data_IF_653538303325
#
_entry.id   IF_653538303325
#
_cell.length_a   1.000
_cell.length_b   1.000
_cell.length_c   1.000
_cell.angle_alpha   90.00
_cell.angle_beta   90.00
_cell.angle_gamma   90.00
#
_symmetry.space_group_name_H-M   'P 1'
#
loop_
_entity.id
_entity.type
_entity.pdbx_description
1 polymer ?
#
# COMPACT_ATOMS: atom_id res chain seq x y z
N UNK A 1 -43.72 -52.65 -8.85
CA UNK A 1 -42.52 -53.30 -8.96
C UNK A 1 -41.48 -51.85 -8.25
N UNK A 2 -41.12 -52.75 -7.21
CA UNK A 2 -40.28 -51.50 -6.31
C UNK A 2 -38.61 -51.88 -7.13
N UNK A 3 -38.01 -51.06 -7.27
CA UNK A 3 -36.62 -50.95 -7.32
C UNK A 3 -36.15 -49.49 -6.20
N UNK A 4 -35.21 -50.45 -5.58
CA UNK A 4 -34.39 -49.61 -4.19
C UNK A 4 -33.16 -48.39 -5.07
N UNK A 5 -33.33 -47.68 -4.58
CA UNK A 5 -31.68 -47.12 -4.62
C UNK A 5 -31.40 -46.17 -3.44
N UNK A 6 -30.48 -46.89 -3.10
CA UNK A 6 -29.35 -46.52 -1.26
C UNK A 6 -28.81 -45.08 -2.03
N UNK A 7 -28.80 -44.24 -0.62
CA UNK A 7 -27.91 -43.09 -0.83
C UNK A 7 -26.51 -43.51 -0.09
N UNK A 8 -25.93 -43.09 -1.06
CA UNK A 8 -24.33 -42.72 -0.89
C UNK A 8 -24.02 -41.40 0.50
N UNK A 9 -22.97 -42.25 1.04
CA UNK A 9 -22.86 -41.64 2.35
C UNK A 9 -22.24 -39.86 2.62
N UNK A 10 -22.63 -39.13 3.52
CA UNK A 10 -22.04 -37.80 3.78
C UNK A 10 -20.88 -38.27 4.87
N UNK A 11 -19.90 -37.55 4.49
CA UNK A 11 -18.49 -37.89 5.54
C UNK A 11 -18.91 -36.69 6.11
N UNK A 12 -19.12 -36.55 7.60
CA UNK A 12 -19.46 -35.88 8.62
C UNK A 12 -18.16 -35.83 9.29
N UNK A 13 -16.79 -35.33 9.20
CA UNK A 13 -16.18 -35.10 10.76
C UNK A 13 -16.50 -33.82 11.36
N UNK A 14 -16.61 -34.15 13.08
CA UNK A 14 -16.59 -33.45 13.64
C UNK A 14 -15.86 -32.37 14.06
N UNK A 15 -16.22 -30.99 14.09
CA UNK A 15 -15.10 -29.75 14.78
C UNK A 15 -15.50 -29.79 16.31
N UNK A 16 -14.45 -30.40 16.52
CA UNK A 16 -14.19 -30.46 18.09
C UNK A 16 -12.88 -30.34 18.26
N UNK A 17 -11.77 -29.16 18.99
CA UNK A 17 -11.00 -28.91 19.35
C UNK A 17 -9.93 -28.21 18.81
N UNK A 18 -9.98 -26.85 18.74
CA UNK A 18 -8.94 -25.71 18.33
C UNK A 18 -8.66 -25.43 19.97
N UNK A 19 -7.77 -25.76 20.85
CA UNK A 19 -6.81 -24.63 21.94
C UNK A 19 -6.15 -23.51 21.09
N UNK A 20 -6.50 -22.35 21.51
CA UNK A 20 -5.34 -21.14 21.51
C UNK A 20 -3.73 -21.82 21.77
N UNK A 21 -2.81 -22.46 21.23
CA UNK A 21 -1.87 -22.84 21.51
C UNK A 21 -0.81 -21.67 21.48
N UNK A 22 -0.45 -21.12 22.64
CA UNK A 22 0.75 -19.88 22.35
C UNK A 22 2.16 -20.31 21.17
N UNK A 23 1.64 -19.99 20.24
CA UNK A 23 2.72 -19.76 19.10
C UNK A 23 3.53 -18.23 19.12
N UNK A 24 4.98 -17.83 19.91
CA UNK A 24 5.15 -16.96 19.57
C UNK A 24 5.52 -17.02 18.38
N UNK A 25 5.58 -15.92 17.29
CA UNK A 25 6.01 -15.79 16.06
C UNK A 25 7.14 -15.11 16.25
N UNK A 26 8.04 -15.66 15.59
CA UNK A 26 9.49 -15.40 15.21
C UNK A 26 9.63 -14.23 14.66
N UNK A 27 10.50 -13.21 15.57
CA UNK A 27 10.70 -12.11 14.90
C UNK A 27 11.26 -11.65 13.54
N UNK A 28 9.87 -12.12 12.35
CA UNK A 28 10.64 -11.71 10.69
C UNK A 28 11.47 -10.62 10.60
N UNK A 29 12.86 -10.58 10.46
CA UNK A 29 14.05 -9.84 10.00
C UNK A 29 13.57 -9.99 8.64
N UNK A 30 12.47 -9.69 8.11
CA UNK A 30 13.06 -9.51 6.48
C UNK A 30 14.08 -8.94 5.48
N UNK A 31 14.64 -9.92 5.49
CA UNK A 31 15.95 -9.74 4.76
C UNK A 31 15.43 -9.91 3.51
N UNK A 32 15.58 -8.28 2.52
CA UNK A 32 14.89 -8.13 1.86
C UNK A 32 16.72 -8.27 0.74
N UNK A 33 16.95 -9.72 0.91
CA UNK A 33 17.94 -10.54 0.28
C UNK A 33 17.98 -11.31 -0.74
N UNK A 34 17.71 -10.89 -2.55
CA UNK A 34 17.69 -12.12 -3.36
C UNK A 34 16.32 -13.30 -3.44
N UNK A 35 15.33 -13.22 -3.83
CA UNK A 35 14.45 -13.65 -4.74
C UNK A 35 15.03 -13.96 -6.39
N UNK A 36 16.69 -14.15 -6.20
CA UNK A 36 17.25 -14.55 -7.33
C UNK A 36 17.62 -16.19 -7.29
N UNK A 37 17.04 -17.27 -7.36
CA UNK A 37 17.54 -18.59 -7.84
C UNK A 37 16.39 -19.53 -7.43
N UNK A 38 15.82 -20.59 -8.43
CA UNK A 38 14.88 -21.69 -8.48
C UNK A 38 14.25 -21.86 -9.72
N UNK A 39 14.88 -22.05 -10.44
CA UNK A 39 14.30 -22.83 -11.32
C UNK A 39 15.84 -24.13 -11.45
N UNK A 40 15.41 -25.30 -11.17
CA UNK A 40 16.50 -26.26 -10.87
C UNK A 40 15.75 -27.25 -11.83
N UNK A 41 16.43 -27.52 -13.26
CA UNK A 41 16.02 -28.48 -13.86
C UNK A 41 16.69 -29.93 -13.66
N UNK A 42 16.22 -30.90 -12.85
CA UNK A 42 16.61 -32.22 -12.71
C UNK A 42 17.07 -32.92 -14.29
N UNK A 43 18.47 -32.76 -14.64
CA UNK A 43 18.99 -34.07 -15.43
C UNK A 43 20.37 -34.52 -14.99
N UNK A 44 19.66 -36.01 -15.03
CA UNK A 44 20.60 -36.64 -14.42
C UNK A 44 22.11 -37.27 -15.80
N UNK A 45 23.19 -37.60 -14.95
CA UNK A 45 24.00 -38.68 -15.82
C UNK A 45 25.57 -37.69 -16.04
N UNK A 46 26.23 -38.54 -15.76
CA UNK A 46 27.69 -39.13 -15.74
C UNK A 46 29.08 -38.39 -15.32
N UNK A 47 29.41 -39.20 -14.29
CA UNK A 47 30.68 -39.49 -13.85
C UNK A 47 31.81 -39.06 -15.05
N UNK A 48 32.53 -37.98 -14.46
CA UNK A 48 34.01 -37.40 -15.63
C UNK A 48 34.59 -37.36 -14.19
N UNK A 49 35.82 -37.73 -14.21
CA UNK A 49 36.87 -37.51 -13.23
C UNK A 49 37.80 -36.30 -13.83
N UNK A 50 37.72 -34.87 -13.13
CA UNK A 50 39.07 -34.27 -14.12
C UNK A 50 39.79 -33.67 -12.54
N UNK A 51 40.51 -33.51 -12.80
CA UNK A 51 41.98 -33.13 -11.58
C UNK A 51 41.71 -32.33 -10.91
N UNK A 52 41.69 -31.82 -10.16
CA UNK A 52 42.15 -31.04 -9.31
C UNK A 52 43.41 -30.16 -9.50
N UNK A 53 43.14 -28.87 -10.00
CA UNK A 53 44.10 -27.73 -9.68
C UNK A 53 43.41 -26.66 -8.61
N UNK A 54 44.67 -26.02 -7.97
CA UNK A 54 44.29 -25.55 -6.71
C UNK A 54 43.93 -23.82 -7.19
N UNK A 55 42.67 -24.12 -6.99
CA UNK A 55 42.41 -22.79 -6.88
C UNK A 55 43.18 -21.93 -6.32
N UNK A 56 43.80 -20.50 -6.57
CA UNK A 56 44.35 -19.44 -5.74
C UNK A 56 43.09 -18.83 -5.46
N UNK A 57 43.19 -18.47 -3.80
CA UNK A 57 42.08 -18.20 -2.84
C UNK A 57 42.21 -16.45 -3.72
N UNK A 58 41.75 -15.98 -4.34
CA UNK A 58 41.51 -14.30 -4.15
C UNK A 58 40.80 -13.97 -3.19
N UNK A 59 42.24 -14.19 -1.95
CA UNK A 59 41.45 -12.70 -1.11
C UNK A 59 41.43 -11.31 -1.74
N UNK A 60 40.84 -11.17 -2.16
CA UNK A 60 40.44 -9.76 -2.58
C UNK A 60 39.60 -8.87 -1.47
N UNK A 61 40.69 -7.91 -0.74
CA UNK A 61 40.33 -7.53 -0.10
C UNK A 61 39.19 -6.38 -0.70
N UNK A 62 37.92 -5.92 0.22
CA UNK A 62 37.01 -5.18 -0.75
C UNK A 62 37.50 -3.95 -1.21
N UNK A 63 38.00 -3.81 -2.38
CA UNK A 63 38.23 -2.91 -3.40
C UNK A 63 37.96 -1.61 -2.52
N UNK A 64 38.38 -0.72 -1.54
CA UNK A 64 37.69 0.22 -1.36
C UNK A 64 37.34 1.48 -3.01
N UNK A 65 35.91 1.46 -2.69
CA UNK A 65 34.91 1.92 -3.69
C UNK A 65 35.28 3.79 -3.56
N UNK A 66 35.99 3.92 -2.78
CA UNK A 66 35.97 5.54 -2.18
C UNK A 66 37.21 6.58 -2.80
N UNK A 67 37.26 6.74 -3.84
CA UNK A 67 38.03 7.61 -4.43
C UNK A 67 39.34 8.54 -3.89
N UNK A 68 39.66 8.97 -4.44
CA UNK A 68 40.72 9.92 -3.86
C UNK A 68 39.96 11.35 -3.37
N UNK A 69 39.49 11.61 -4.74
CA UNK A 69 38.14 12.68 -4.40
C UNK A 69 37.72 12.79 -3.67
N UNK A 70 37.06 11.44 -3.29
CA UNK A 70 35.85 11.46 -1.54
C UNK A 70 37.00 11.33 -0.60
N UNK A 71 37.86 10.59 -0.40
CA UNK A 71 38.71 10.87 0.92
C UNK A 71 39.01 12.39 1.26
N UNK A 72 39.28 13.51 0.06
CA UNK A 72 39.39 14.66 0.49
C UNK A 72 38.17 15.39 0.66
N UNK A 73 37.48 15.30 0.36
CA UNK A 73 35.79 15.79 0.66
C UNK A 73 35.18 15.50 1.78
N UNK A 74 36.03 14.33 2.28
CA UNK A 74 35.13 13.53 3.83
C UNK A 74 36.24 14.19 4.99
N UNK A 75 37.64 14.21 4.16
CA UNK A 75 38.61 15.16 5.37
C UNK A 75 38.22 16.40 5.73
N UNK A 76 37.75 17.57 4.31
CA UNK A 76 37.15 18.97 4.87
C UNK A 76 35.72 18.29 6.00
N UNK A 77 34.46 17.56 5.71
CA UNK A 77 33.83 17.04 6.63
C UNK A 77 33.86 17.02 7.77
N UNK A 78 35.27 16.32 7.99
CA UNK A 78 35.90 15.92 8.97
C UNK A 78 36.89 17.35 9.73
N UNK A 79 37.16 17.97 9.60
CA UNK A 79 38.18 19.47 9.55
C UNK A 79 36.72 20.40 10.52
N UNK A 80 35.65 20.28 9.45
CA UNK A 80 34.81 20.83 10.29
C UNK A 80 33.99 20.67 11.26
N UNK A 81 33.84 19.06 11.75
CA UNK A 81 33.22 18.69 12.66
C UNK A 81 33.77 19.05 13.74
N UNK A 82 35.58 18.67 13.45
CA UNK A 82 36.39 18.67 15.06
C UNK A 82 36.16 20.08 14.98
N UNK A 83 36.06 21.63 14.17
CA UNK A 83 36.11 22.44 14.57
C UNK A 83 34.74 23.31 15.14
N UNK A 84 33.64 22.60 15.14
CA UNK A 84 32.38 22.94 15.54
C UNK A 84 32.60 22.27 17.05
N UNK A 85 32.65 20.77 17.29
CA UNK A 85 33.08 20.36 18.60
C UNK A 85 34.12 21.21 19.61
N UNK A 86 34.84 21.84 19.14
CA UNK A 86 36.32 22.01 19.90
C UNK A 86 35.80 23.77 19.95
N UNK A 87 35.22 24.70 19.19
CA UNK A 87 34.97 26.04 19.42
C UNK A 87 33.53 26.42 19.60
N UNK A 88 32.49 25.88 19.21
CA UNK A 88 31.19 25.97 19.80
C UNK A 88 31.28 26.21 21.09
N UNK A 89 30.22 27.10 21.77
CA UNK A 89 30.16 27.77 23.05
C UNK A 89 29.57 26.68 23.70
N UNK A 90 28.38 25.76 23.12
CA UNK A 90 27.84 24.73 23.90
C UNK A 90 27.80 23.60 22.75
N UNK A 91 29.04 22.54 22.77
CA UNK A 91 29.21 21.53 21.91
C UNK A 91 28.16 20.61 22.07
N UNK A 92 27.25 20.53 20.56
CA UNK A 92 26.74 19.43 20.74
C UNK A 92 27.57 17.57 20.83
N UNK A 93 26.39 16.89 21.02
CA UNK A 93 26.75 15.93 20.98
C UNK A 93 27.14 14.94 19.57
N UNK A 94 28.42 13.96 19.48
CA UNK A 94 28.44 13.65 18.08
C UNK A 94 27.49 12.92 17.28
N UNK A 95 26.62 12.55 17.93
CA UNK A 95 25.15 11.94 17.60
C UNK A 95 24.28 13.45 17.17
N UNK A 96 24.18 14.31 17.61
CA UNK A 96 23.63 15.65 17.23
C UNK A 96 24.06 16.00 15.98
N UNK A 97 25.68 16.14 15.72
CA UNK A 97 25.84 16.56 14.32
C UNK A 97 26.24 15.60 13.62
N UNK A 98 26.22 14.77 13.53
CA UNK A 98 26.15 13.52 12.12
C UNK A 98 25.40 12.82 11.75
N UNK A 99 23.96 13.04 12.85
CA UNK A 99 22.83 12.51 11.93
C UNK A 99 21.64 13.56 11.33
N UNK A 100 22.07 14.91 11.65
CA UNK A 100 21.13 15.70 10.63
C UNK A 100 21.77 16.06 9.38
N UNK A 101 23.25 15.67 9.65
CA UNK A 101 24.67 15.82 8.33
C UNK A 101 24.04 14.83 7.53
N UNK A 102 23.95 13.48 7.80
CA UNK A 102 23.64 12.14 7.08
C UNK A 102 22.30 12.32 6.35
N UNK A 103 21.15 13.11 7.29
CA UNK A 103 20.13 13.46 6.47
C UNK A 103 19.79 14.59 5.78
N UNK A 104 20.32 15.51 5.68
CA UNK A 104 20.76 16.45 4.97
C UNK A 104 21.34 15.98 3.56
N UNK A 105 22.42 15.37 3.27
CA UNK A 105 23.23 14.45 2.44
C UNK A 105 22.08 13.59 1.65
N UNK A 106 21.23 12.77 2.29
CA UNK A 106 20.08 12.34 1.99
C UNK A 106 19.34 12.63 1.14
N UNK A 107 18.39 14.05 1.76
CA UNK A 107 17.67 14.67 1.71
C UNK A 107 18.07 15.81 0.31
N UNK A 108 19.71 15.95 0.16
CA UNK A 108 19.91 16.76 -0.71
C UNK A 108 19.92 15.46 -2.57
N UNK A 109 19.25 14.50 -2.30
CA UNK A 109 19.03 14.01 -3.68
C UNK A 109 17.67 13.74 -4.06
N UNK A 110 16.81 14.12 -3.66
CA UNK A 110 15.82 14.26 -4.35
C UNK A 110 14.79 14.30 -2.93
N UNK A 111 13.38 14.66 -3.81
CA UNK A 111 12.38 15.32 -2.12
C UNK A 111 11.91 13.38 -1.67
N UNK A 112 12.38 12.45 -2.03
CA UNK A 112 11.88 11.41 -1.46
C UNK A 112 12.66 10.57 -0.61
N UNK A 113 14.00 10.46 -1.06
CA UNK A 113 14.96 10.10 0.00
C UNK A 113 15.00 10.39 1.24
N UNK A 114 15.24 9.79 1.94
CA UNK A 114 15.33 9.90 3.63
C UNK A 114 16.41 9.15 4.19
N UNK A 115 16.98 9.54 5.68
CA UNK A 115 17.34 8.43 6.74
C UNK A 115 16.37 8.76 7.69
N UNK A 116 16.08 7.16 8.12
CA UNK A 116 15.03 7.27 8.34
C UNK A 116 15.25 6.90 10.34
N UNK A 117 14.81 6.86 11.40
CA UNK A 117 14.84 6.38 12.74
C UNK A 117 14.06 5.22 12.34
N UNK A 118 14.24 3.72 13.37
CA UNK A 118 13.10 2.83 13.73
C UNK A 118 11.95 3.29 13.85
N UNK A 119 11.31 4.11 13.96
CA UNK A 119 10.14 4.30 14.99
C UNK A 119 9.34 4.79 13.60
N UNK A 120 10.06 5.93 12.39
CA UNK A 120 9.56 6.23 11.17
C UNK A 120 9.35 5.64 9.78
N UNK A 121 10.63 4.40 10.52
CA UNK A 121 10.87 2.92 9.42
C UNK A 121 9.71 2.19 9.73
N UNK A 122 9.10 2.08 10.96
CA UNK A 122 8.27 1.13 11.53
C UNK A 122 6.68 1.41 11.07
N UNK A 123 6.62 3.09 11.65
CA UNK A 123 5.48 3.87 10.54
C UNK A 123 4.82 3.62 9.26
N UNK A 124 6.29 3.28 8.17
CA UNK A 124 6.15 3.00 6.88
C UNK A 124 5.53 1.81 6.29
N UNK A 125 6.40 0.96 7.16
CA UNK A 125 6.05 -0.75 7.40
C UNK A 125 5.08 -1.10 7.43
N UNK A 126 4.20 -0.49 8.25
CA UNK A 126 3.05 -0.66 8.88
C UNK A 126 2.06 -0.13 7.78
N UNK A 127 2.17 1.05 7.37
CA UNK A 127 1.46 1.57 6.48
C UNK A 127 1.60 1.15 4.60
N UNK A 128 2.57 0.29 4.40
CA UNK A 128 2.55 -1.02 3.94
C UNK A 128 1.98 -1.96 3.37
N UNK A 129 2.32 -2.84 4.80
CA UNK A 129 1.85 -3.68 5.23
C UNK A 129 0.17 -4.02 5.22
N UNK A 130 -0.32 -3.30 5.37
CA UNK A 130 -1.76 -2.92 5.23
C UNK A 130 -2.13 -3.24 6.45
N UNK A 131 -1.85 -2.87 7.56
CA UNK A 131 -2.10 -3.10 8.84
C UNK A 131 -1.39 -2.25 9.86
N UNK A 132 -1.99 -1.62 10.99
CA UNK A 132 -1.04 -0.71 11.88
C UNK A 132 -1.44 -1.73 13.22
N UNK A 133 -0.29 -1.20 14.13
CA UNK A 133 -0.73 -1.64 15.21
C UNK A 133 -1.01 -0.46 16.68
N UNK A 134 -2.28 -0.32 17.06
CA UNK A 134 -3.48 0.18 18.05
C UNK A 134 -4.54 -0.12 18.27
N UNK A 135 -5.28 1.13 18.81
CA UNK A 135 -6.53 0.39 19.46
C UNK A 135 -7.49 0.40 18.73
N UNK A 136 -7.72 0.85 17.51
CA UNK A 136 -9.03 0.63 16.81
C UNK A 136 -9.83 2.22 16.92
N UNK A 137 -9.21 3.44 16.97
CA UNK A 137 -10.16 4.87 17.51
C UNK A 137 -10.16 5.42 15.92
N UNK A 138 -10.94 5.99 15.38
CA UNK A 138 -11.00 7.23 14.33
C UNK A 138 -11.05 8.72 14.78
N UNK A 139 -10.55 9.52 14.96
CA UNK A 139 -10.60 10.59 15.95
C UNK A 139 -10.25 11.35 14.75
N UNK A 140 -10.66 12.95 15.28
CA UNK A 140 -11.03 14.17 14.67
C UNK A 140 -9.86 14.98 15.51
N UNK A 141 -9.33 15.97 15.24
CA UNK A 141 -8.52 17.31 15.94
C UNK A 141 -9.62 17.63 17.28
N UNK A 142 -8.93 17.90 18.51
CA UNK A 142 -9.62 17.75 19.79
C UNK A 142 -9.88 16.36 20.36
N UNK A 143 -9.69 14.99 19.61
CA UNK A 143 -9.87 13.90 20.24
C UNK A 143 -11.30 13.40 20.31
N UNK A 144 -12.00 14.29 19.85
CA UNK A 144 -13.52 13.29 19.72
C UNK A 144 -13.37 12.66 18.74
N UNK A 145 -13.98 10.91 19.15
CA UNK A 145 -14.17 9.89 18.34
C UNK A 145 -15.33 10.03 17.26
N UNK A 146 -14.86 9.59 16.03
CA UNK A 146 -15.58 9.93 14.92
C UNK A 146 -16.48 8.36 14.22
N UNK A 147 -15.02 7.43 14.82
CA UNK A 147 -15.38 5.57 14.41
C UNK A 147 -14.72 4.73 15.64
N UNK A 148 -14.42 3.40 15.38
CA UNK A 148 -14.47 2.49 15.89
C UNK A 148 -13.93 1.15 15.06
N UNK A 149 -13.16 0.64 14.54
CA UNK A 149 -12.87 -0.24 13.94
C UNK A 149 -13.03 -1.44 14.18
N UNK A 150 -14.46 -2.16 13.10
CA UNK A 150 -15.06 -3.46 13.77
C UNK A 150 -14.22 -4.03 14.42
N UNK A 151 -14.18 -4.77 15.92
CA UNK A 151 -13.53 -6.23 16.41
C UNK A 151 -12.31 -5.66 17.00
N UNK A 152 -11.75 -4.54 16.71
CA UNK A 152 -10.50 -3.75 17.19
C UNK A 152 -11.33 -3.11 18.63
N UNK A 153 -9.77 -3.20 19.36
CA UNK A 153 -10.23 -2.90 21.45
C UNK A 153 -10.87 -2.06 21.55
N UNK A 154 -10.78 -1.05 20.46
CA UNK A 154 -12.24 -0.05 20.99
C UNK A 154 -13.72 -0.21 21.19
N UNK A 155 -13.88 -1.11 19.74
CA UNK A 155 -15.07 -1.59 19.66
C UNK A 155 -15.18 -2.37 20.11
N UNK A 156 -14.39 -3.60 21.19
CA UNK A 156 -14.90 -4.29 21.93
C UNK A 156 -14.93 -3.81 23.47
N UNK A 157 -14.63 -2.26 23.56
CA UNK A 157 -14.90 -1.84 24.94
C UNK A 157 -15.83 -0.84 24.81
N UNK A 158 -16.81 -0.78 23.62
CA UNK A 158 -18.21 -0.33 23.65
C UNK A 158 -17.63 1.60 23.29
N UNK A 159 -16.51 1.94 22.46
CA UNK A 159 -16.37 2.89 22.56
C UNK A 159 -17.38 3.51 21.24
N UNK A 160 -18.37 4.01 21.65
CA UNK A 160 -19.02 5.24 20.16
C UNK A 160 -18.69 6.48 19.71
N UNK A 161 -19.00 6.97 18.63
CA UNK A 161 -18.98 8.47 18.07
C UNK A 161 -19.13 9.39 19.35
N UNK A 162 -18.85 10.11 19.12
CA UNK A 162 -19.05 11.58 19.70
C UNK A 162 -18.35 11.38 21.51
N UNK A 163 -17.90 10.02 21.72
CA UNK A 163 -16.91 10.67 22.74
C UNK A 163 -15.54 10.80 22.99
N UNK A 164 -15.50 11.23 23.79
CA UNK A 164 -14.19 12.83 23.66
C UNK A 164 -12.84 12.58 24.58
N UNK A 165 -12.16 12.11 23.66
CA UNK A 165 -10.42 12.14 24.43
C UNK A 165 -9.93 12.56 25.04
N UNK A 166 -9.79 12.99 26.63
CA UNK A 166 -9.28 13.84 27.33
C UNK A 166 -7.87 13.95 27.48
N UNK A 167 -7.71 12.57 27.61
CA UNK A 167 -6.03 12.57 27.73
C UNK A 167 -5.92 10.98 27.50
N UNK A 168 -4.70 11.17 26.76
CA UNK A 168 -3.83 9.75 26.31
C UNK A 168 -2.34 9.45 27.17
N UNK A 169 -2.60 8.55 28.22
CA UNK A 169 -1.01 7.97 28.83
C UNK A 169 -1.00 9.35 29.96
N UNK A 170 -2.15 10.12 30.63
CA UNK A 170 -1.74 11.38 31.13
C UNK A 170 -1.56 12.42 30.87
N UNK A 171 -1.49 12.49 29.11
CA UNK A 171 -1.02 13.84 28.09
C UNK A 171 -2.16 14.22 28.04
N UNK A 172 -3.22 16.01 28.07
CA UNK A 172 -4.13 16.56 27.71
C UNK A 172 -3.92 16.34 26.26
N UNK A 173 -4.53 15.96 25.60
CA UNK A 173 -4.60 15.88 24.00
C UNK A 173 -5.37 17.07 23.38
N UNK A 174 -6.13 18.12 24.20
CA UNK A 174 -5.96 19.55 24.16
C UNK A 174 -4.67 20.34 23.48
N UNK A 175 -3.66 19.38 24.45
CA UNK A 175 -2.00 20.00 23.82
C UNK A 175 -1.61 19.22 22.28
N UNK A 176 -1.98 18.47 22.14
CA UNK A 176 -1.97 17.60 20.96
C UNK A 176 -2.43 17.91 19.80
N UNK A 177 -1.66 17.98 18.37
CA UNK A 177 -2.15 17.81 16.89
C UNK A 177 -2.67 16.45 17.14
N UNK A 178 -3.53 16.20 15.77
CA UNK A 178 -4.10 15.43 15.28
C UNK A 178 -3.11 14.35 15.38
N UNK A 179 -2.11 14.59 14.28
CA UNK A 179 -0.73 13.63 14.27
C UNK A 179 -0.29 12.79 15.39
N UNK A 180 0.22 13.77 16.47
CA UNK A 180 0.38 13.24 17.89
C UNK A 180 -0.97 12.41 18.68
N UNK A 181 -2.02 12.63 18.63
CA UNK A 181 -3.15 11.94 19.25
C UNK A 181 -3.17 10.43 18.42
N UNK A 182 -2.96 10.47 17.66
CA UNK A 182 -2.65 8.87 16.17
C UNK A 182 -1.61 8.24 16.96
N UNK A 183 -0.20 8.93 16.81
CA UNK A 183 0.61 8.35 17.47
C UNK A 183 1.00 7.99 18.86
N UNK A 184 0.23 9.11 19.54
CA UNK A 184 0.12 7.49 20.80
C UNK A 184 -1.30 7.03 20.93
N UNK A 185 -2.39 6.68 20.30
CA UNK A 185 -3.09 5.77 19.99
C UNK A 185 -2.48 4.47 19.42
N UNK A 186 -1.79 4.85 18.34
CA UNK A 186 -0.65 3.62 18.30
C UNK A 186 0.57 3.10 18.88
N UNK A 187 1.13 2.17 18.96
CA UNK A 187 2.18 2.20 19.33
C UNK A 187 2.69 0.32 19.31
N UNK A 188 3.39 -0.08 20.67
CA UNK A 188 4.00 -1.22 20.32
C UNK A 188 2.77 -2.62 20.76
N UNK A 189 2.78 -3.81 19.78
CA UNK A 189 1.91 -4.82 19.79
C UNK A 189 1.80 -5.04 21.36
N UNK A 190 0.48 -5.29 21.88
CA UNK A 190 0.25 -5.97 23.23
C UNK A 190 1.07 -5.06 24.17
N UNK A 191 1.30 -3.73 23.97
CA UNK A 191 0.93 -2.72 24.51
C UNK A 191 -0.13 -1.72 25.25
N UNK A 192 -0.23 -1.37 26.33
CA UNK A 192 -1.18 -0.69 26.78
C UNK A 192 -1.70 0.88 27.17
N UNK A 193 -2.67 1.12 26.16
CA UNK A 193 -2.74 3.02 26.08
C UNK A 193 -3.92 2.85 27.39
N UNK A 194 -3.63 4.15 28.36
CA UNK A 194 -4.56 4.60 29.43
C UNK A 194 -5.23 5.63 28.66
N UNK A 195 -6.32 5.72 28.37
CA UNK A 195 -7.42 7.09 28.11
C UNK A 195 -8.39 7.44 29.39
N UNK A 196 -8.23 8.83 29.38
CA UNK A 196 -9.42 9.53 30.03
C UNK A 196 -10.91 10.09 28.80
N UNK A 197 -11.81 9.55 28.94
CA UNK A 197 -12.71 9.88 28.23
C UNK A 197 -13.73 10.47 28.80
N UNK A 198 -14.56 11.32 27.74
CA UNK A 198 -15.67 11.65 28.53
C UNK A 198 -16.97 11.31 27.33
N UNK A 199 -18.01 10.73 27.70
CA UNK A 199 -18.82 9.78 26.91
C UNK A 199 -19.58 10.88 26.31
N UNK A 200 -20.57 11.17 25.49
CA UNK A 200 -21.77 11.48 25.34
C UNK A 200 -22.60 11.38 26.22
N UNK A 201 -23.05 12.73 26.61
CA UNK A 201 -24.09 13.14 27.63
C UNK A 201 -23.53 12.67 29.18
N UNK A 202 -22.09 12.10 29.11
CA UNK A 202 -22.12 11.43 30.57
C UNK A 202 -21.30 12.97 31.62
N UNK A 203 -21.64 12.82 33.15
CA UNK A 203 -21.28 13.83 33.97
C UNK A 203 -19.89 13.73 34.41
N UNK A 204 -19.28 12.42 34.22
CA UNK A 204 -18.09 12.20 35.04
C UNK A 204 -16.64 11.58 33.64
N UNK A 205 -15.63 11.85 34.25
CA UNK A 205 -14.43 10.86 32.65
C UNK A 205 -14.67 9.46 33.45
N UNK A 206 -13.85 8.92 32.57
CA UNK A 206 -14.09 7.38 32.90
C UNK A 206 -12.70 7.42 32.30
N UNK A 207 -11.74 6.48 33.13
CA UNK A 207 -10.36 5.69 32.78
C UNK A 207 -10.64 4.46 32.13
N UNK A 208 -9.79 4.18 30.80
CA UNK A 208 -10.03 3.14 29.96
C UNK A 208 -8.58 2.88 29.83
N UNK A 209 -8.53 1.26 30.05
CA UNK A 209 -7.00 1.39 29.42
C UNK A 209 -7.33 0.12 27.91
N UNK A 210 -7.03 0.38 27.44
CA UNK A 210 -7.15 -0.39 26.03
C UNK A 210 -5.30 -1.42 25.96
N UNK A 211 -5.64 -2.54 24.83
CA UNK A 211 -4.36 -3.14 24.32
C UNK A 211 -4.29 -3.07 23.40
N UNK A 212 -2.82 -2.61 22.62
CA UNK A 212 -2.67 -2.42 21.75
C UNK A 212 -2.58 -3.47 20.28
N UNK A 213 -3.16 -3.62 19.08
CA UNK A 213 -3.37 -4.88 18.52
C UNK A 213 -3.26 -4.68 17.32
N UNK A 214 -2.39 -5.75 16.24
CA UNK A 214 -2.55 -5.51 15.04
C UNK A 214 -3.83 -5.31 14.29
N UNK A 215 -4.03 -4.10 13.89
CA UNK A 215 -5.79 -3.77 13.00
C UNK A 215 -5.27 -3.94 11.39
N UNK A 216 -6.39 -4.55 10.86
CA UNK A 216 -6.27 -4.11 9.42
C UNK A 216 -6.94 -3.01 9.17
N UNK A 217 -6.10 -2.44 7.78
CA UNK A 217 -6.38 -1.36 7.25
C UNK A 217 -7.18 -2.34 5.75
N UNK A 218 -8.74 -1.24 5.91
CA UNK A 218 -9.50 -1.61 4.90
C UNK A 218 -9.42 -0.72 3.19
N UNK A 219 -8.16 -0.65 3.11
CA UNK A 219 -8.36 0.27 1.62
C UNK A 219 -9.11 0.10 0.64
N UNK A 220 -10.33 -0.71 0.14
CA UNK A 220 -10.78 -0.97 -0.52
C UNK A 220 -12.24 -0.79 -0.46
N UNK A 221 -13.25 -0.61 -1.16
CA UNK A 221 -14.52 0.35 -0.47
C UNK A 221 -15.45 -0.60 -2.23
N UNK A 222 -16.27 -0.93 -1.88
CA UNK A 222 -16.96 -1.63 -3.20
C UNK A 222 -18.70 -0.84 -3.04
N UNK A 223 -19.24 -0.86 -4.12
CA UNK A 223 -20.41 -0.51 -4.28
C UNK A 223 -21.37 -1.07 -5.79
N UNK A 224 -22.32 -1.61 -5.61
CA UNK A 224 -23.24 -1.73 -7.27
C UNK A 224 -24.37 -0.41 -7.08
N UNK A 225 -23.72 0.07 -8.60
CA UNK A 225 -24.33 0.85 -9.00
C UNK A 225 -25.38 0.10 -10.38
N UNK A 226 -26.35 -0.75 -10.48
CA UNK A 226 -27.02 -1.15 -11.21
C UNK A 226 -26.42 -2.04 -11.69
N UNK A 227 -25.93 -2.06 -12.82
CA UNK A 227 -24.75 -3.30 -13.23
C UNK A 227 -23.65 -2.93 -13.20
N UNK A 228 -23.45 -1.66 -12.89
CA UNK A 228 -21.99 -1.92 -13.27
C UNK A 228 -20.84 -1.95 -11.67
N UNK A 229 -20.04 -2.29 -11.81
CA UNK A 229 -19.59 -2.65 -10.31
C UNK A 229 -18.52 -1.42 -10.09
N UNK A 230 -18.64 -0.68 -9.12
CA UNK A 230 -17.89 0.43 -8.48
C UNK A 230 -16.70 -0.04 -7.73
N UNK A 231 -15.53 0.55 -7.84
CA UNK A 231 -14.36 -0.51 -6.61
C UNK A 231 -13.34 1.08 -6.56
N UNK A 232 -12.92 1.17 -5.40
CA UNK A 232 -12.34 1.87 -4.73
C UNK A 232 -11.27 1.84 -3.69
N UNK A 233 -9.85 1.96 -4.75
CA UNK A 233 -8.56 1.55 -4.47
C UNK A 233 -8.44 2.92 -3.64
N UNK A 234 -8.60 2.89 -1.96
CA UNK A 234 -7.36 3.92 -0.86
C UNK A 234 -5.86 4.12 -0.86
N UNK A 235 -5.23 2.51 -1.00
CA UNK A 235 -3.56 2.31 -1.22
C UNK A 235 -3.29 1.04 -1.76
N UNK A 236 -2.20 0.72 -2.44
CA UNK A 236 -1.96 -0.68 -2.02
C UNK A 236 -0.91 -1.05 -1.22
N UNK A 237 -1.47 -1.80 -0.39
CA UNK A 237 -1.10 -2.82 0.63
C UNK A 237 -1.13 -4.36 0.18
N UNK A 238 0.01 -5.07 1.33
CA UNK A 238 0.42 -6.28 0.91
C UNK A 238 -1.07 -7.46 0.75
N UNK A 239 -2.18 -6.94 1.00
CA UNK A 239 -3.57 -7.62 0.69
C UNK A 239 -4.53 -7.30 -0.38
N UNK A 240 -3.90 -6.01 -1.03
CA UNK A 240 -4.89 -5.58 -2.18
C UNK A 240 -5.02 -6.24 -3.53
N UNK A 241 -3.99 -7.43 -3.63
CA UNK A 241 -4.80 -7.65 -4.60
C UNK A 241 -5.95 -9.07 -4.21
N UNK A 242 -5.79 -9.47 -3.14
CA UNK A 242 -6.42 -10.43 -3.13
C UNK A 242 -7.55 -10.40 -2.68
N UNK A 243 -8.02 -8.72 -1.65
CA UNK A 243 -9.24 -7.71 -1.82
C UNK A 243 -9.74 -7.51 -2.69
N UNK A 244 -9.02 -7.37 -4.15
CA UNK A 244 -9.47 -6.56 -5.39
C UNK A 244 -10.47 -8.27 -5.50
N UNK A 245 -9.71 -9.33 -5.83
CA UNK A 245 -10.28 -10.63 -6.72
C UNK A 245 -11.20 -11.02 -5.54
N UNK A 246 -11.34 -10.93 -4.52
CA UNK A 246 -12.33 -10.73 -3.87
C UNK A 246 -13.69 -10.29 -3.75
N UNK A 247 -13.47 -8.88 -3.66
CA UNK A 247 -14.73 -7.93 -4.24
C UNK A 247 -15.14 -8.16 -5.60
N UNK A 248 -14.27 -8.50 -6.85
CA UNK A 248 -14.67 -8.85 -7.72
C UNK A 248 -15.48 -9.66 -8.08
N UNK A 249 -15.44 -10.81 -7.04
CA UNK A 249 -16.35 -12.31 -6.81
C UNK A 249 -17.48 -11.49 -6.12
N UNK A 250 -17.70 -10.84 -5.45
CA UNK A 250 -18.79 -10.17 -4.65
C UNK A 250 -19.15 -9.71 -5.90
N UNK A 251 -18.87 -8.55 -6.26
CA UNK A 251 -19.65 -7.81 -6.78
C UNK A 251 -20.40 -8.35 -8.19
N UNK A 252 -19.86 -9.58 -8.97
CA UNK A 252 -20.26 -10.63 -9.95
C UNK A 252 -21.61 -11.46 -9.48
N UNK A 253 -21.32 -11.67 -8.11
CA UNK A 253 -22.53 -12.51 -7.67
C UNK A 253 -23.81 -11.34 -7.25
N UNK A 254 -23.16 -10.74 -6.55
CA UNK A 254 -24.73 -9.47 -6.37
C UNK A 254 -25.65 -8.95 -7.98
N UNK A 255 -24.54 -8.32 -8.78
CA UNK A 255 -24.63 -7.97 -9.91
C UNK A 255 -25.57 -9.41 -10.68
N UNK A 256 -25.03 -10.56 -10.71
CA UNK A 256 -25.04 -11.37 -11.97
C UNK A 256 -23.73 -11.80 -12.82
N UNK A 257 -22.76 -12.63 -13.30
CA UNK A 257 -21.99 -13.06 -14.12
C UNK A 257 -22.11 -12.51 -15.18
N UNK A 258 -23.63 -12.67 -15.64
CA UNK A 258 -23.67 -12.21 -17.13
C UNK A 258 -24.29 -10.80 -17.38
N UNK A 259 -24.78 -9.91 -16.13
CA UNK A 259 -25.72 -8.66 -15.85
C UNK A 259 -24.61 -7.55 -15.87
N UNK A 260 -22.74 -8.13 -15.47
CA UNK A 260 -22.02 -7.09 -15.24
C UNK A 260 -21.96 -6.20 -16.57
N UNK A 261 -21.86 -5.09 -16.54
CA UNK A 261 -22.04 -4.44 -17.65
C UNK A 261 -20.70 -2.99 -17.70
N UNK A 262 -19.63 -3.01 -16.45
CA UNK A 262 -19.04 -2.27 -16.42
C UNK A 262 -18.06 -2.05 -15.33
N UNK A 263 -17.04 -1.77 -14.79
CA UNK A 263 -16.30 -1.41 -14.43
C UNK A 263 -16.05 0.06 -13.77
N UNK A 264 -16.02 0.81 -12.68
CA UNK A 264 -14.91 1.73 -12.19
C UNK A 264 -13.91 1.55 -11.45
N UNK A 265 -13.11 1.76 -11.75
CA UNK A 265 -11.59 1.63 -10.71
C UNK A 265 -11.73 3.43 -9.83
N UNK A 266 -12.08 3.36 -9.18
CA UNK A 266 -11.62 4.83 -8.47
C UNK A 266 -10.00 4.80 -7.59
N UNK A 267 -9.26 5.56 -7.93
CA UNK A 267 -8.06 5.58 -7.95
C UNK A 267 -7.99 7.32 -7.33
N UNK A 268 -8.69 8.38 -6.90
CA UNK A 268 -8.62 9.43 -6.74
C UNK A 268 -8.15 9.47 -5.39
N UNK A 269 -7.06 10.05 -5.05
CA UNK A 269 -6.52 10.27 -3.86
C UNK A 269 -6.25 9.23 -2.97
N UNK A 270 -5.68 8.37 -4.08
CA UNK A 270 -4.57 7.08 -3.87
C UNK A 270 -3.24 7.73 -3.73
N UNK A 271 -2.27 7.91 -3.34
CA UNK A 271 -0.88 8.28 -2.61
C UNK A 271 0.07 6.96 -3.66
N UNK A 272 -0.50 5.94 -3.79
CA UNK A 272 -0.20 4.63 -3.84
C UNK A 272 0.41 3.57 -2.99
N UNK A 273 1.59 3.20 -3.18
CA UNK A 273 2.05 2.02 -2.43
C UNK A 273 3.00 1.19 -2.40
N UNK A 274 2.63 -0.44 -2.21
CA UNK A 274 3.45 -1.32 -3.13
C UNK A 274 3.32 -1.80 -4.06
N UNK A 275 4.72 -1.47 -5.08
CA UNK A 275 4.74 -1.66 -6.83
C UNK A 275 3.99 -2.66 -7.05
N UNK A 276 4.80 -3.57 -5.67
CA UNK A 276 4.67 -5.26 -6.28
C UNK A 276 2.67 -5.52 -6.75
N UNK A 277 2.18 -4.84 -5.46
CA UNK A 277 0.50 -5.07 -5.61
C UNK A 277 0.10 -4.14 -6.90
N UNK A 278 0.42 -3.40 -7.02
CA UNK A 278 0.55 -2.32 -8.23
C UNK A 278 0.15 -3.15 -9.77
N UNK A 279 1.70 -3.77 -9.63
CA UNK A 279 1.85 -4.46 -10.46
C UNK A 279 0.56 -6.03 -10.66
N UNK A 280 0.10 -6.40 -9.94
CA UNK A 280 -0.38 -7.80 -9.34
C UNK A 280 -1.71 -6.97 -9.99
N UNK A 281 -2.79 -6.11 -9.23
CA UNK A 281 -3.42 -5.88 -9.41
C UNK A 281 -3.81 -4.91 -11.41
N UNK A 282 -2.68 -4.25 -11.56
CA UNK A 282 -2.96 -4.07 -13.47
C UNK A 282 -2.93 -5.43 -14.45
N UNK A 283 -2.08 -6.22 -13.54
CA UNK A 283 -1.92 -7.57 -14.53
C UNK A 283 -3.46 -8.53 -14.58
N UNK A 284 -4.15 -8.44 -13.17
CA UNK A 284 -5.20 -9.22 -13.06
C UNK A 284 -6.35 -8.38 -13.98
N UNK A 285 -6.29 -6.98 -14.13
CA UNK A 285 -7.21 -6.22 -14.64
C UNK A 285 -6.68 -6.34 -16.56
N UNK A 286 -5.86 -6.54 -16.20
CA UNK A 286 -5.28 -6.73 -17.78
C UNK A 286 -5.52 -8.28 -18.62
N UNK A 287 -4.83 -9.42 -17.83
CA UNK A 287 -4.11 -10.51 -18.57
C UNK A 287 -2.93 -10.68 -19.14
N UNK A 288 -3.03 -9.78 -20.21
CA UNK A 288 -1.01 -9.77 -20.73
C UNK A 288 -0.90 -8.05 -20.97
N UNK A 289 0.29 -8.43 -21.31
CA UNK A 289 0.80 -7.18 -22.01
C UNK A 289 2.25 -6.89 -20.68
N UNK A 290 2.80 -5.56 -21.79
CA UNK A 290 4.03 -5.02 -20.27
C UNK A 290 3.20 -3.77 -19.83
N UNK A 291 2.73 -4.10 -18.10
CA UNK A 291 2.49 -3.10 -16.83
C UNK A 291 3.28 -2.17 -17.06
N UNK A 292 4.47 -2.09 -17.08
CA UNK A 292 5.43 -1.04 -16.42
C UNK A 292 7.36 -1.68 -16.57
N UNK A 293 8.29 -0.59 -16.31
CA UNK A 293 9.42 -0.70 -16.69
C UNK A 293 10.33 0.31 -15.53
N UNK A 294 10.94 -0.64 -14.59
CA UNK A 294 11.42 -0.02 -13.11
C UNK A 294 12.86 0.85 -14.06
N UNK A 295 13.52 1.73 -14.54
CA UNK A 295 14.62 2.16 -14.78
C UNK A 295 15.56 2.81 -14.15
N UNK A 296 16.67 1.72 -13.59
CA UNK A 296 17.87 1.85 -12.19
C UNK A 296 18.93 2.69 -13.08
N UNK A 297 19.98 3.40 -12.09
CA UNK A 297 20.70 3.88 -12.39
C UNK A 297 21.91 3.91 -13.54
N UNK A 298 22.00 2.81 -13.73
CA UNK A 298 22.89 1.92 -15.54
C UNK A 298 21.35 2.07 -16.09
N UNK A 299 21.53 2.58 -17.79
CA UNK A 299 21.26 1.71 -18.80
C UNK A 299 20.74 0.98 -19.40
N UNK A 300 21.92 -0.73 -18.58
CA UNK A 300 20.97 -2.09 -18.51
C UNK A 300 20.31 -2.26 -17.48
N UNK A 301 19.90 -1.48 -16.39
CA UNK A 301 19.34 -1.65 -14.85
C UNK A 301 17.88 -1.50 -15.25
N UNK A 302 17.06 -2.51 -16.53
CA UNK A 302 15.58 -1.93 -16.33
C UNK A 302 14.88 -3.17 -16.36
N UNK A 303 13.84 -2.79 -15.72
CA UNK A 303 13.47 -4.22 -15.00
C UNK A 303 12.44 -4.30 -15.57
N UNK A 304 11.27 -4.98 -16.51
CA UNK A 304 10.20 -4.76 -16.62
C UNK A 304 9.19 -6.39 -16.25
N UNK A 305 7.94 -5.48 -15.72
CA UNK A 305 6.70 -6.11 -15.56
C UNK A 305 5.72 -6.60 -16.29
N UNK A 306 5.43 -7.88 -16.29
CA UNK A 306 4.36 -7.97 -16.87
C UNK A 306 3.56 -8.96 -16.00
N UNK A 307 1.91 -9.17 -16.33
CA UNK A 307 1.16 -9.98 -15.68
C UNK A 307 1.62 -11.49 -15.67
N UNK A 308 1.41 -11.79 -13.99
CA UNK A 308 1.61 -13.45 -14.21
C UNK A 308 0.19 -14.39 -14.56
N UNK A 309 0.51 -15.42 -14.64
CA UNK A 309 -1.31 -16.20 -14.88
C UNK A 309 -1.98 -15.65 -13.59
N UNK A 310 -1.74 -15.09 -12.69
CA UNK A 310 -2.97 -15.30 -11.27
C UNK A 310 -3.53 -14.57 -11.63
N UNK A 311 -5.30 -14.91 -11.66
CA UNK A 311 -6.08 -13.67 -11.48
C UNK A 311 -6.15 -13.11 -12.79
N UNK A 312 -5.12 -13.40 -13.93
CA UNK A 312 -5.65 -12.78 -14.95
C UNK A 312 -6.73 -12.56 -16.03
N UNK A 313 -7.02 -11.94 -15.91
CA UNK A 313 -8.37 -11.67 -17.21
C UNK A 313 -9.89 -11.66 -16.01
N UNK A 314 -9.67 -11.17 -14.78
CA UNK A 314 -10.62 -11.40 -13.65
C UNK A 314 -11.66 -10.54 -14.08
N UNK A 315 -12.09 -9.72 -14.75
CA UNK A 315 -12.80 -9.08 -15.55
C UNK A 315 -12.59 -8.40 -17.21
N UNK A 316 -12.59 -9.94 -17.68
CA UNK A 316 -12.41 -9.54 -19.33
C UNK A 316 -13.64 -9.43 -20.27
N UNK A 317 -13.70 -8.69 -21.00
CA UNK A 317 -14.71 -8.29 -21.72
C UNK A 317 -15.73 -6.94 -21.28
N UNK A 318 -15.43 -7.04 -19.97
CA UNK A 318 -16.44 -6.26 -19.04
C UNK A 318 -15.90 -4.23 -19.49
N UNK A 319 -16.14 -3.64 -19.97
CA UNK A 319 -16.01 -2.47 -20.05
C UNK A 319 -15.03 -1.70 -18.73
N UNK A 320 -14.50 -0.70 -18.92
CA UNK A 320 -14.00 -0.01 -17.76
C UNK A 320 -13.62 1.38 -17.57
N UNK A 321 -13.42 1.88 -16.71
CA UNK A 321 -12.98 3.54 -16.59
C UNK A 321 -12.49 3.76 -15.41
N UNK A 322 -11.45 4.21 -15.32
CA UNK A 322 -10.34 4.47 -14.17
C UNK A 322 -10.96 6.22 -14.02
N UNK A 323 -10.92 6.15 -12.56
CA UNK A 323 -11.21 7.54 -11.86
C UNK A 323 -9.46 7.61 -11.25
N UNK A 324 -9.05 8.82 -11.87
CA UNK A 324 -8.01 9.66 -10.92
C UNK A 324 -8.16 11.06 -10.96
N UNK A 325 -7.04 11.93 -9.94
CA UNK A 325 -6.75 13.02 -10.39
C UNK A 325 -5.82 13.38 -9.44
N UNK A 326 -4.98 14.65 -8.67
CA UNK A 326 -3.91 15.53 -8.73
C UNK A 326 -3.40 14.29 -7.20
N UNK A 327 -4.38 13.64 -6.83
CA UNK A 327 -3.31 13.13 -5.88
C UNK A 327 -3.21 11.39 -5.80
N UNK A 328 -4.07 11.63 -7.08
CA UNK A 328 -2.85 9.77 -7.43
C UNK A 328 -1.59 9.97 -7.58
N UNK A 329 -0.88 8.77 -7.49
CA UNK A 329 0.55 9.07 -7.20
C UNK A 329 1.16 7.71 -7.42
N UNK A 330 2.27 7.38 -7.71
CA UNK A 330 3.11 6.24 -7.83
C UNK A 330 2.56 5.12 -7.96
N UNK A 331 2.17 4.23 -7.13
CA UNK A 331 1.90 2.58 -7.45
C UNK A 331 0.25 3.03 -8.19
N UNK A 332 -0.50 3.65 -8.14
CA UNK A 332 -1.68 4.37 -8.56
C UNK A 332 -1.65 4.82 -10.09
N UNK A 333 0.18 5.44 -10.44
CA UNK A 333 -0.33 5.91 -11.41
C UNK A 333 0.43 4.44 -12.18
N UNK A 334 1.24 3.54 -12.25
CA UNK A 334 1.50 2.60 -13.04
C UNK A 334 0.16 1.91 -13.00
N UNK A 335 -1.10 1.56 -12.59
CA UNK A 335 -2.06 0.89 -12.36
C UNK A 335 -3.04 1.89 -14.03
N UNK A 336 -3.02 3.03 -13.54
CA UNK A 336 -3.54 4.16 -14.77
C UNK A 336 -3.32 3.89 -15.70
N UNK A 337 -1.94 3.60 -15.80
CA UNK A 337 -0.93 4.45 -17.15
C UNK A 337 -0.73 2.48 -17.91
N UNK A 338 -0.94 1.57 -17.15
CA UNK A 338 -0.73 0.30 -17.83
C UNK A 338 -2.11 0.16 -18.01
N UNK A 339 -3.50 0.92 -17.60
CA UNK A 339 -4.50 0.15 -18.40
C UNK A 339 -5.03 0.84 -19.53
N UNK A 340 -4.60 2.58 -19.10
CA UNK A 340 -4.60 3.29 -20.60
C UNK A 340 -3.83 3.21 -21.75
N UNK A 341 -2.36 3.03 -21.17
CA UNK A 341 -1.49 2.41 -22.99
C UNK A 341 -2.15 1.17 -23.19
N UNK A 342 -3.10 0.29 -22.58
CA UNK A 342 -3.22 -1.20 -23.56
C UNK A 342 -4.52 -0.53 -24.17
N UNK A 343 -5.51 0.27 -23.95
CA UNK A 343 -6.79 0.64 -23.90
C UNK A 343 -7.58 -0.49 -23.32
N UNK A 344 -7.44 -0.74 -22.44
CA UNK A 344 -8.11 -1.64 -21.31
C UNK A 344 -9.24 -0.41 -20.32
N UNK A 345 -9.01 0.25 -20.19
CA UNK A 345 -9.72 1.66 -19.17
C UNK A 345 -9.73 2.94 -20.24
N UNK A 346 -10.80 3.65 -20.05
CA UNK A 346 -10.78 5.27 -20.12
C UNK A 346 -10.39 5.83 -19.02
N UNK A 347 -9.27 6.44 -18.87
CA UNK A 347 -8.59 7.50 -17.79
C UNK A 347 -9.56 8.92 -17.44
N UNK A 348 -9.50 8.70 -16.72
CA UNK A 348 -11.21 10.08 -16.38
C UNK A 348 -10.89 11.31 -15.01
N UNK A 349 -10.69 12.16 -15.43
CA UNK A 349 -10.90 13.68 -14.12
C UNK A 349 -9.76 14.50 -14.37
N UNK A 350 -8.86 14.58 -13.32
CA UNK A 350 -7.48 15.07 -14.11
C UNK A 350 -6.04 14.46 -13.97
N UNK A 351 -5.11 15.29 -14.66
CA UNK A 351 -3.88 14.53 -14.44
C UNK A 351 -3.35 14.50 -12.98
N UNK A 352 -2.80 13.27 -13.15
CA UNK A 352 -1.94 12.55 -11.61
C UNK A 352 -1.16 13.76 -11.07
N UNK A 353 -0.57 13.23 -9.98
CA UNK A 353 0.74 13.77 -9.21
C UNK A 353 1.95 13.72 -9.57
N UNK A 354 2.94 12.54 -10.66
CA UNK A 354 3.79 12.34 -11.27
C UNK A 354 4.44 12.33 -10.13
N UNK A 355 4.84 11.13 -9.33
CA UNK A 355 5.83 10.36 -8.55
C UNK A 355 6.00 9.09 -9.32
N UNK A 356 7.04 9.39 -9.86
CA UNK A 356 7.43 8.29 -10.63
C UNK A 356 8.95 7.80 -9.83
N UNK A 357 9.45 7.82 -9.16
CA UNK A 357 10.26 7.53 -7.90
C UNK A 357 10.14 6.30 -7.83
N UNK A 358 11.12 5.07 -7.52
CA UNK A 358 10.80 4.02 -6.66
C UNK A 358 11.95 4.21 -5.59
N UNK A 359 11.54 3.88 -4.75
CA UNK A 359 12.44 3.83 -3.17
C UNK A 359 12.48 2.25 -3.32
N UNK A 360 13.42 2.10 -2.56
CA UNK A 360 14.40 0.90 -1.76
C UNK A 360 14.93 1.20 0.02
N UNK A 361 14.42 0.75 0.77
CA UNK A 361 14.56 0.71 1.81
C UNK A 361 15.76 -0.08 2.39
N UNK A 362 16.84 0.29 3.03
CA UNK A 362 17.93 -0.27 3.31
C UNK A 362 18.39 0.09 4.73
N UNK A 363 18.65 -1.47 5.80
CA UNK A 363 18.93 -1.01 7.00
C UNK A 363 20.68 -0.30 6.85
N UNK A 364 20.58 0.33 8.11
CA UNK A 364 21.81 0.47 8.21
C UNK A 364 22.29 0.89 9.74
N UNK A 365 23.48 0.82 9.98
CA UNK A 365 24.00 1.46 11.30
C UNK A 365 23.16 1.97 12.88
N UNK A 366 23.39 1.28 13.56
CA UNK A 366 22.86 2.23 14.91
C UNK A 366 21.18 2.30 14.97
N UNK A 367 20.59 1.29 14.21
CA UNK A 367 19.12 1.21 14.46
C UNK A 367 18.35 2.41 13.17
N UNK A 368 19.20 2.38 12.52
CA UNK A 368 18.64 4.05 11.51
C UNK A 368 18.53 2.90 9.91
N UNK A 369 17.52 3.64 9.07
CA UNK A 369 17.31 3.12 7.97
C UNK A 369 17.77 4.38 6.58
N UNK A 370 17.71 3.72 5.80
CA UNK A 370 18.01 4.86 4.11
C UNK A 370 17.25 4.15 2.90
N UNK A 371 16.19 4.97 3.43
CA UNK A 371 15.37 4.96 1.88
C UNK A 371 15.94 5.88 0.93
N UNK A 372 15.92 5.24 -0.05
CA UNK A 372 16.67 6.26 -1.63
C UNK A 372 15.80 5.86 -2.63
N UNK A 373 15.62 6.74 -3.95
CA UNK A 373 15.69 6.28 -4.70
C UNK A 373 16.33 5.62 -6.05
N UNK A 374 16.18 4.59 -6.28
CA UNK A 374 16.93 3.62 -7.38
C UNK A 374 16.39 3.32 -8.17
N UNK A 375 15.19 3.64 -8.92
CA UNK A 375 14.78 3.43 -9.88
C UNK A 375 13.63 4.39 -10.56
N UNK A 376 13.52 4.44 -11.47
CA UNK A 376 11.98 5.29 -11.72
C UNK A 376 11.02 4.62 -13.22
N UNK A 377 9.64 4.97 -12.43
CA UNK A 377 8.49 4.43 -13.42
C UNK A 377 8.44 5.26 -14.62
N UNK A 378 8.70 3.93 -15.60
CA UNK A 378 8.29 4.07 -17.25
C UNK A 378 7.27 3.67 -17.94
N UNK A 379 6.05 4.25 -18.45
CA UNK A 379 4.80 3.34 -18.60
C UNK A 379 5.10 2.28 -19.97
N UNK A 380 4.20 1.79 -20.22
CA UNK A 380 4.27 0.65 -21.19
C UNK A 380 4.62 1.64 -22.69
N UNK A 381 4.31 2.70 -22.71
CA UNK A 381 4.45 3.57 -23.73
C UNK A 381 5.53 4.16 -23.97
N UNK A 382 6.77 3.66 -22.89
CA UNK A 382 8.34 4.67 -22.65
C UNK A 382 7.99 6.45 -22.18
N UNK A 383 6.95 6.48 -21.72
CA UNK A 383 6.79 8.13 -21.12
C UNK A 383 6.89 7.67 -19.51
N UNK A 384 8.10 8.41 -19.08
CA UNK A 384 8.76 8.85 -17.38
C UNK A 384 7.33 9.35 -16.82
N UNK A 385 7.10 8.97 -15.72
CA UNK A 385 5.89 9.53 -15.04
C UNK A 385 6.61 10.29 -13.94
N UNK A 386 7.97 10.66 -13.53
CA UNK A 386 8.30 11.39 -12.60
C UNK A 386 7.97 12.93 -13.46
N UNK A 387 7.64 13.56 -12.66
CA UNK A 387 6.68 15.15 -13.20
C UNK A 387 6.01 15.50 -14.44
N UNK A 388 5.69 13.89 -14.89
CA UNK A 388 4.90 14.50 -16.01
C UNK A 388 3.13 13.88 -15.53
N UNK A 389 3.42 12.66 -14.53
CA UNK A 389 1.90 12.43 -14.05
C UNK A 389 0.99 11.47 -15.35
N UNK A 390 0.04 10.49 -15.02
CA UNK A 390 -0.59 10.26 -16.22
C UNK A 390 -1.80 11.03 -16.55
N UNK A 391 -2.12 11.41 -17.77
CA UNK A 391 -3.10 12.47 -18.12
C UNK A 391 -4.08 11.30 -18.78
N UNK A 392 -5.23 12.22 -18.26
CA UNK A 392 -6.22 11.65 -18.41
C UNK A 392 -6.41 11.48 -19.62
N UNK A 393 -7.84 10.52 -20.48
CA UNK A 393 -8.08 9.96 -22.06
C UNK A 393 -9.42 11.43 -21.88
N UNK A 394 -10.02 11.75 -20.97
CA UNK A 394 -11.30 12.81 -20.84
C UNK A 394 -10.82 13.58 -19.53
N UNK A 395 -10.55 14.68 -19.88
CA UNK A 395 -10.93 16.10 -18.55
C UNK A 395 -12.10 16.30 -18.06
N UNK A 396 -12.46 15.75 -16.91
CA UNK A 396 -14.03 16.45 -15.70
C UNK A 396 -13.33 16.40 -14.85
N UNK A 397 -13.68 18.45 -14.72
CA UNK A 397 -13.32 18.84 -13.37
C UNK A 397 -14.46 19.28 -12.83
N UNK A 398 -14.35 18.90 -11.98
CA UNK A 398 -15.27 19.31 -11.20
C UNK A 398 -15.55 20.46 -10.26
N UNK A 399 -16.60 21.43 -10.20
CA UNK A 399 -16.45 22.34 -9.40
C UNK A 399 -17.42 22.16 -8.32
N UNK A 400 -16.67 22.81 -7.44
CA UNK A 400 -17.16 22.65 -5.99
C UNK A 400 -16.22 21.93 -4.77
N UNK A 401 -15.79 22.22 -3.73
CA UNK A 401 -15.28 21.21 -2.86
C UNK A 401 -14.25 20.84 -2.64
N UNK A 402 -13.12 21.26 -1.49
CA UNK A 402 -12.08 20.68 -1.46
C UNK A 402 -11.88 19.40 -0.47
N UNK A 403 -11.76 18.08 -1.61
CA UNK A 403 -11.93 17.00 -0.59
C UNK A 403 -12.61 16.08 -0.96
N UNK A 404 -14.11 16.34 -1.37
CA UNK A 404 -15.46 15.78 -1.62
C UNK A 404 -15.42 15.12 -3.21
N UNK A 405 -14.98 14.26 -3.61
CA UNK A 405 -14.62 13.25 -5.15
C UNK A 405 -16.21 13.49 -5.44
N UNK A 406 -16.96 13.59 -5.61
CA UNK A 406 -18.25 13.25 -6.19
C UNK A 406 -18.32 14.36 -7.37
N UNK A 407 -17.93 13.22 -8.59
CA UNK A 407 -18.40 13.05 -9.90
C UNK A 407 -19.76 13.32 -10.17
N UNK A 408 -20.31 14.70 -10.89
CA UNK A 408 -21.07 14.85 -12.12
C UNK A 408 -20.64 14.14 -13.36
N UNK A 409 -20.80 13.06 -13.71
CA UNK A 409 -20.87 12.31 -15.41
C UNK A 409 -21.80 10.99 -15.42
N UNK A 410 -22.48 11.94 -16.75
CA UNK A 410 -22.55 10.72 -17.76
C UNK A 410 -21.47 10.51 -18.47
N UNK A 411 -20.84 9.56 -18.11
CA UNK A 411 -19.50 8.76 -18.68
C UNK A 411 -19.89 7.38 -19.28
N UNK A 412 -20.09 7.64 -20.53
CA UNK A 412 -20.35 6.45 -21.48
C UNK A 412 -19.20 5.67 -21.21
N UNK A 413 -19.02 4.57 -20.64
CA UNK A 413 -18.36 3.04 -20.97
C UNK A 413 -17.77 2.88 -21.99
N UNK A 414 -16.54 3.27 -22.31
CA UNK A 414 -16.36 2.59 -24.09
C UNK A 414 -16.14 1.00 -24.19
N UNK A 415 -16.32 0.50 -24.43
CA UNK A 415 -16.52 -0.59 -25.33
C UNK A 415 -15.13 -1.00 -25.56
N UNK A 416 -14.84 -2.64 -25.79
CA UNK A 416 -13.34 -2.83 -25.94
C UNK A 416 -13.29 -2.69 -27.70
N UNK A 417 -12.64 -2.64 -28.26
CA UNK A 417 -12.07 -2.15 -29.87
C UNK A 417 -12.52 -3.61 -30.06
N UNK A 418 -13.67 -3.91 -30.82
CA UNK A 418 -13.89 -5.47 -31.92
C UNK A 418 -15.40 -5.29 -32.12
N UNK A 419 -15.85 -4.64 -32.85
CA UNK A 419 -17.30 -4.75 -33.26
C UNK A 419 -17.93 -3.34 -33.59
N UNK A 420 -18.47 -3.68 -35.26
CA UNK A 420 -18.98 -2.47 -35.08
C UNK A 420 -20.45 -2.17 -34.88
N UNK A 421 -20.73 -1.06 -34.18
CA UNK A 421 -22.25 -0.64 -33.44
C UNK A 421 -22.35 0.03 -33.18
N UNK A 422 -23.18 1.40 -33.54
CA UNK A 422 -23.33 2.85 -33.10
C UNK A 422 -23.88 3.12 -31.58
N UNK A 423 -22.65 4.14 -31.02
CA UNK A 423 -23.15 4.04 -29.58
C UNK A 423 -23.81 5.06 -29.35
N UNK A 424 -25.11 5.43 -28.95
CA UNK A 424 -25.72 6.55 -29.16
C UNK A 424 -26.61 6.45 -27.13
N UNK A 425 -26.69 5.76 -26.91
CA UNK A 425 -26.76 5.44 -25.50
C UNK A 425 -25.77 5.23 -24.66
N UNK A 426 -24.94 6.43 -23.73
CA UNK A 426 -24.34 6.29 -22.77
C UNK A 426 -24.95 5.91 -21.35
N UNK A 427 -24.29 4.99 -20.42
CA UNK A 427 -24.88 5.02 -19.31
C UNK A 427 -24.15 6.00 -18.23
N UNK A 428 -25.28 6.88 -17.99
CA UNK A 428 -25.00 8.11 -17.09
C UNK A 428 -25.24 7.10 -15.92
N UNK A 429 -24.02 7.40 -14.95
CA UNK A 429 -23.71 6.81 -13.26
C UNK A 429 -23.69 7.72 -12.44
N UNK A 430 -24.61 8.13 -12.16
CA UNK A 430 -24.51 8.93 -10.67
C UNK A 430 -23.84 8.27 -8.96
N UNK A 431 -22.55 8.75 -8.96
CA UNK A 431 -22.26 8.18 -7.84
C UNK A 431 -22.28 8.63 -6.85
N UNK A 432 -23.33 9.48 -6.84
CA UNK A 432 -23.49 10.17 -5.66
C UNK A 432 -24.70 9.83 -4.38
N UNK A 433 -25.39 8.72 -5.15
CA UNK A 433 -26.47 8.59 -4.53
C UNK A 433 -26.51 7.34 -3.93
N UNK A 434 -25.63 6.45 -4.03
CA UNK A 434 -25.63 4.78 -3.26
C UNK A 434 -25.03 4.77 -2.01
N UNK A 435 -25.46 4.59 -0.91
CA UNK A 435 -24.65 4.79 0.40
C UNK A 435 -23.14 3.60 0.21
N UNK A 436 -22.14 3.83 0.52
CA UNK A 436 -20.94 3.56 0.93
C UNK A 436 -21.09 1.80 1.77
N UNK A 437 -21.07 1.06 1.24
CA UNK A 437 -20.93 -0.51 2.29
C UNK A 437 -19.57 -0.57 2.77
N UNK A 438 -19.28 0.27 4.07
CA UNK A 438 -18.08 -0.26 4.86
C UNK A 438 -18.22 -1.56 5.14
N UNK A 439 -17.20 -2.39 4.84
CA UNK A 439 -17.10 -4.03 4.86
C UNK A 439 -17.45 -4.62 6.09
N UNK A 440 -18.31 -4.13 6.40
CA UNK A 440 -18.80 -4.35 7.76
C UNK A 440 -20.25 -4.58 8.78
N UNK A 441 -20.94 -4.82 7.75
CA UNK A 441 -21.78 -5.76 7.28
C UNK A 441 -23.18 -6.90 6.31
N UNK A 442 -22.19 -7.93 6.93
CA UNK A 442 -22.19 -9.20 5.91
C UNK A 442 -22.39 -9.79 6.82
N UNK A 443 -23.57 -10.64 7.64
CA UNK A 443 -23.86 -11.69 8.74
C UNK A 443 -23.72 -13.26 7.71
N UNK A 444 -22.26 -13.66 7.86
CA UNK A 444 -21.55 -14.71 7.94
C UNK A 444 -20.06 -15.01 7.63
N UNK A 445 -19.30 -14.29 7.64
CA UNK A 445 -17.69 -14.33 7.90
C UNK A 445 -17.08 -13.78 8.60
N UNK A 446 -16.84 -14.74 9.81
CA UNK A 446 -15.69 -14.07 10.92
C UNK A 446 -14.41 -15.38 9.97
N UNK A 447 -13.28 -14.39 9.89
CA UNK A 447 -11.73 -14.98 9.92
C UNK A 447 -11.50 -14.88 11.30
#
# INVERSE_FOLDING_TARGET
MHVNATPVGLWETPLSAWTPGTQTMPSRTRSYTNWWVGAAVCLTGTVGAVLASPATRDTGAPSSLVSHASYRHLAIFGDAFHAVRKRAADPPTDGQLVEPAISAMVASLDPYSRYLTAAEFRRLDEAESGSYSGVGIEVEAGGKITGTLPGGPAARADLSPGTVIERIDGVAVAHLGLGETVDRLSGEPSSTVRLRLMRPGGRAPVALALTREWLPLHPIRVRVLGTVAYIRLDRFDDFTLGRLLKSVAILKGDIGPDRLSGLILDLRGNPGGLVVQAVAVAGALLGRGEIVRLVGRRPDEVERFAPDRTGAGVVDGVPMVVLVNGDTASAAEIVAGALQNHRRATVISTRTYGKGAVQTTYAHRGGRWLRLTTAWVVTPAGRKVEGNGIEPDRVVIQEGVPGSGEINAGVPLARPVGGAGSLQDGIVVDVRSAPFHTSNCWPGFSI
#
